data_IF_120427659534
#
_entry.id   IF_120427659534
#
_cell.length_a   1.000
_cell.length_b   1.000
_cell.length_c   1.000
_cell.angle_alpha   90.00
_cell.angle_beta   90.00
_cell.angle_gamma   90.00
#
_symmetry.space_group_name_H-M   'P 1'
#
loop_
_entity.id
_entity.type
_entity.pdbx_description
1 polymer ?
#
# COMPACT_ATOMS: atom_id res chain seq x y z
N UNK A 1 13.36 -7.53 6.80
CA UNK A 1 13.21 -8.29 8.38
C UNK A 1 13.25 -9.52 8.06
N UNK A 2 14.12 -10.68 8.76
CA UNK A 2 14.44 -11.98 8.33
C UNK A 2 13.04 -12.87 9.21
N UNK A 3 11.95 -13.76 8.37
CA UNK A 3 11.12 -14.50 9.05
C UNK A 3 11.24 -15.54 9.82
N UNK A 4 10.41 -15.57 10.69
CA UNK A 4 11.00 -16.55 11.71
C UNK A 4 10.07 -17.73 11.71
N UNK A 5 10.26 -18.65 11.74
CA UNK A 5 9.59 -19.49 12.21
C UNK A 5 9.79 -20.88 13.03
N UNK A 6 8.90 -20.86 14.49
CA UNK A 6 8.58 -21.81 15.28
C UNK A 6 8.64 -23.08 15.43
N UNK A 7 9.43 -23.94 16.20
CA UNK A 7 9.64 -24.94 16.10
C UNK A 7 8.98 -25.33 17.28
N UNK A 8 7.72 -26.08 17.26
CA UNK A 8 7.12 -26.70 18.79
C UNK A 8 6.66 -27.95 18.62
N UNK A 9 6.91 -29.11 20.16
CA UNK A 9 6.62 -30.23 20.48
C UNK A 9 5.16 -30.22 20.81
N UNK A 10 4.23 -28.97 21.46
CA UNK A 10 3.67 -28.73 21.89
C UNK A 10 2.05 -28.18 20.90
N UNK A 11 0.97 -29.15 21.01
CA UNK A 11 -0.05 -28.86 20.14
C UNK A 11 -1.36 -28.36 20.85
N UNK A 12 -0.88 -26.94 21.82
CA UNK A 12 -1.75 -26.46 22.55
C UNK A 12 -2.14 -24.43 21.80
N UNK A 13 -2.85 -24.51 21.62
CA UNK A 13 -3.43 -23.12 21.27
C UNK A 13 -3.14 -22.39 22.08
N UNK A 14 -2.70 -22.09 23.21
CA UNK A 14 -1.92 -21.46 23.88
C UNK A 14 -0.69 -20.88 23.86
N UNK A 15 0.28 -21.89 23.58
CA UNK A 15 1.72 -22.10 22.92
C UNK A 15 1.67 -21.54 21.84
N UNK A 16 0.64 -21.79 20.50
CA UNK A 16 0.81 -21.19 19.73
C UNK A 16 0.64 -19.22 19.61
N UNK A 17 -0.43 -19.52 20.59
CA UNK A 17 -0.50 -17.48 20.70
C UNK A 17 1.00 -17.15 20.99
N UNK A 18 1.31 -17.72 22.60
CA UNK A 18 2.15 -17.02 22.86
C UNK A 18 3.44 -16.95 21.89
N UNK A 19 4.16 -18.08 21.14
CA UNK A 19 4.94 -18.08 20.10
C UNK A 19 4.10 -16.95 18.74
N UNK A 20 3.27 -16.57 18.38
CA UNK A 20 3.01 -16.07 17.38
C UNK A 20 3.05 -14.35 17.91
N UNK A 21 2.56 -14.28 19.55
CA UNK A 21 2.96 -12.99 20.33
C UNK A 21 4.56 -12.18 20.77
N UNK A 22 5.15 -14.02 20.42
CA UNK A 22 6.72 -13.44 21.09
C UNK A 22 7.12 -12.60 19.41
N UNK A 23 6.88 -12.54 17.85
CA UNK A 23 7.20 -12.28 16.57
C UNK A 23 7.36 -13.16 15.93
N UNK A 24 7.18 -14.61 15.84
CA UNK A 24 7.31 -14.86 15.14
C UNK A 24 5.93 -15.00 14.01
N UNK A 25 7.24 -15.14 12.61
CA UNK A 25 5.91 -15.47 11.52
C UNK A 25 5.18 -16.89 11.28
N UNK A 26 5.32 -17.87 11.99
CA UNK A 26 5.10 -18.95 11.74
C UNK A 26 5.14 -20.17 12.71
N UNK A 27 4.71 -20.99 13.01
CA UNK A 27 5.32 -22.37 13.83
C UNK A 27 4.74 -23.13 13.52
N UNK A 28 5.53 -24.75 13.63
CA UNK A 28 4.91 -25.80 13.26
C UNK A 28 5.82 -26.84 14.49
N UNK A 29 4.15 -27.24 15.01
CA UNK A 29 4.43 -28.24 15.70
C UNK A 29 4.89 -30.08 15.48
N UNK A 30 5.72 -30.30 16.44
CA UNK A 30 6.42 -31.22 16.29
C UNK A 30 5.47 -32.59 16.71
N UNK A 31 5.72 -33.69 16.03
CA UNK A 31 6.11 -34.12 15.02
C UNK A 31 5.80 -33.52 13.76
N UNK A 32 6.44 -33.05 13.24
CA UNK A 32 6.29 -32.14 11.46
C UNK A 32 7.13 -33.31 10.18
N UNK A 33 6.64 -33.09 9.34
CA UNK A 33 7.28 -33.19 7.70
C UNK A 33 8.35 -32.76 7.19
N UNK A 34 9.27 -32.93 6.85
CA UNK A 34 10.14 -31.83 6.22
C UNK A 34 9.74 -31.28 5.15
N UNK A 35 8.33 -31.79 4.39
CA UNK A 35 7.50 -31.62 3.64
C UNK A 35 6.89 -30.09 3.83
N UNK A 36 6.59 -30.13 5.07
CA UNK A 36 5.29 -29.28 5.58
C UNK A 36 6.39 -27.80 5.82
N UNK A 37 7.58 -28.12 6.48
CA UNK A 37 8.15 -26.89 6.97
C UNK A 37 8.74 -26.32 5.85
N UNK A 38 9.37 -27.36 4.97
CA UNK A 38 9.56 -26.30 3.52
C UNK A 38 8.84 -25.78 2.64
N UNK A 39 7.47 -26.35 2.60
CA UNK A 39 6.56 -25.39 2.32
C UNK A 39 6.04 -24.07 2.92
N UNK A 40 6.21 -24.06 4.55
CA UNK A 40 6.20 -22.76 5.37
C UNK A 40 7.39 -22.05 5.03
N UNK A 41 8.21 -22.42 4.99
CA UNK A 41 9.39 -21.67 5.14
C UNK A 41 9.56 -20.86 3.30
N UNK A 42 9.02 -21.91 2.46
CA UNK A 42 8.87 -20.97 0.73
C UNK A 42 7.69 -20.59 0.85
N UNK A 43 6.77 -20.37 1.67
CA UNK A 43 5.82 -19.19 2.03
C UNK A 43 6.35 -17.90 2.63
N UNK A 44 6.59 -18.34 3.60
CA UNK A 44 7.53 -16.52 4.38
C UNK A 44 8.50 -16.18 3.58
N UNK A 45 8.88 -16.76 3.27
CA UNK A 45 10.11 -16.35 1.88
C UNK A 45 9.57 -15.75 0.71
N UNK A 46 8.09 -16.41 -0.32
CA UNK A 46 7.66 -16.26 -0.98
C UNK A 46 6.71 -14.49 -0.60
N UNK A 47 6.40 -14.52 0.84
CA UNK A 47 5.86 -13.67 1.45
C UNK A 47 6.94 -12.07 1.16
N UNK A 48 8.08 -12.56 1.68
CA UNK A 48 8.96 -11.50 1.42
C UNK A 48 9.59 -10.87 0.31
N UNK A 49 9.37 -11.74 -0.61
CA UNK A 49 9.67 -11.66 -1.96
C UNK A 49 8.44 -10.67 -2.37
N UNK A 50 7.13 -10.84 -2.13
CA UNK A 50 5.87 -10.34 -2.67
C UNK A 50 5.78 -8.75 -2.10
N UNK A 51 6.73 -8.19 -1.46
CA UNK A 51 6.70 -7.39 -1.00
C UNK A 51 7.13 -6.08 -1.82
N UNK A 52 7.63 -6.57 -3.03
CA UNK A 52 7.77 -5.67 -4.58
C UNK A 52 6.11 -5.56 -5.04
N UNK A 53 5.26 -6.29 -4.53
CA UNK A 53 3.94 -6.63 -5.11
C UNK A 53 2.84 -5.37 -4.40
N UNK A 54 3.64 -4.84 -2.96
CA UNK A 54 2.98 -4.01 -2.60
C UNK A 54 3.92 -2.20 -2.91
N UNK A 55 4.29 -2.31 -4.01
CA UNK A 55 5.07 -0.99 -4.36
C UNK A 55 4.39 -0.94 -5.82
N UNK A 56 3.49 0.07 -5.64
CA UNK A 56 3.24 0.59 -7.30
C UNK A 56 3.97 1.60 -7.33
N UNK A 57 3.85 1.58 -8.80
CA UNK A 57 5.33 2.36 -9.75
C UNK A 57 4.53 2.79 -11.13
N UNK A 58 4.56 4.00 -11.11
CA UNK A 58 4.59 4.65 -12.25
C UNK A 58 5.74 5.81 -12.43
N UNK A 59 6.27 6.02 -13.72
CA UNK A 59 7.26 7.03 -14.37
C UNK A 59 8.09 6.63 -13.22
N UNK A 60 8.33 7.34 -12.42
CA UNK A 60 9.68 7.37 -11.38
C UNK A 60 8.95 7.62 -9.91
N UNK A 61 7.45 7.68 -10.09
CA UNK A 61 6.77 7.31 -8.53
C UNK A 61 6.74 6.31 -8.29
N UNK A 62 6.95 5.87 -6.74
CA UNK A 62 6.74 5.10 -6.54
C UNK A 62 6.13 5.25 -5.06
N UNK A 63 5.07 3.67 -4.84
CA UNK A 63 4.28 3.94 -3.38
C UNK A 63 3.96 2.52 -3.23
N UNK A 64 4.41 2.69 -1.11
CA UNK A 64 4.46 0.76 -0.91
C UNK A 64 3.29 1.39 0.15
N UNK A 65 2.49 0.65 -0.43
CA UNK A 65 0.70 0.47 0.46
C UNK A 65 0.96 0.14 1.58
N UNK A 66 2.36 -1.18 2.16
CA UNK A 66 2.81 -1.57 3.74
C UNK A 66 3.34 -0.59 4.29
N UNK A 67 4.07 -0.29 3.72
CA UNK A 67 4.83 0.94 4.72
C UNK A 67 4.42 2.28 4.77
N UNK A 68 3.62 2.78 3.35
CA UNK A 68 3.11 4.09 3.34
C UNK A 68 4.26 4.70 2.67
N UNK A 69 5.03 4.74 2.43
CA UNK A 69 6.19 5.32 1.54
C UNK A 69 6.15 5.58 0.63
N UNK A 70 5.81 6.93 0.32
CA UNK A 70 6.35 7.62 -1.07
C UNK A 70 7.37 8.40 -2.05
N UNK A 71 8.00 8.08 -3.14
CA UNK A 71 8.81 8.33 -3.36
C UNK A 71 8.69 8.79 -5.01
N UNK A 72 9.14 10.57 -5.13
CA UNK A 72 9.63 10.49 -6.92
C UNK A 72 11.01 10.46 -7.40
N UNK A 73 11.79 9.56 -7.80
CA UNK A 73 13.05 8.95 -8.03
C UNK A 73 13.52 8.51 -6.47
N UNK A 74 14.49 9.48 -6.24
CA UNK A 74 15.33 9.10 -4.77
C UNK A 74 14.74 10.26 -4.07
N UNK A 75 13.53 10.90 -4.08
CA UNK A 75 13.29 11.67 -3.23
C UNK A 75 12.06 11.44 -2.77
N UNK A 76 11.98 11.66 -0.97
CA UNK A 76 10.95 10.93 -0.54
C UNK A 76 9.82 12.23 -0.19
N UNK A 77 8.90 11.98 -0.19
CA UNK A 77 7.73 12.57 -0.27
C UNK A 77 6.61 11.90 1.08
N UNK A 78 6.34 12.81 1.70
CA UNK A 78 5.33 12.54 2.89
C UNK A 78 4.19 13.49 2.39
N UNK A 79 3.26 12.61 2.70
CA UNK A 79 1.88 12.53 2.33
C UNK A 79 1.07 12.40 3.96
N UNK A 80 -0.17 13.36 4.39
CA UNK A 80 -1.17 13.23 5.27
C UNK A 80 -1.82 11.75 4.93
N UNK A 81 -2.38 11.18 5.14
CA UNK A 81 -3.45 10.01 5.27
C UNK A 81 -4.15 10.22 4.02
N UNK A 82 -5.27 11.29 3.94
CA UNK A 82 -5.77 11.27 2.98
C UNK A 82 -5.43 11.55 1.35
N UNK A 83 -3.85 12.45 1.97
CA UNK A 83 -3.45 12.49 0.21
C UNK A 83 -2.77 11.16 -0.02
N UNK A 84 -2.08 10.56 0.97
CA UNK A 84 -1.67 8.95 0.54
C UNK A 84 -3.02 8.39 -0.30
N UNK A 85 -4.20 8.29 0.91
CA UNK A 85 -5.22 7.19 0.10
C UNK A 85 -6.11 8.07 -1.44
N UNK A 86 -5.46 9.26 -1.51
CA UNK A 86 -6.12 9.78 -2.78
C UNK A 86 -5.11 9.24 -3.83
N UNK A 87 -3.46 9.57 -3.67
CA UNK A 87 -2.43 8.93 -4.61
C UNK A 87 -2.77 7.46 -4.58
N UNK A 88 -2.81 6.96 -3.70
CA UNK A 88 -3.22 5.15 -3.66
C UNK A 88 -4.15 4.66 -4.55
N UNK A 89 -5.55 5.29 -4.82
CA UNK A 89 -6.49 5.18 -5.09
C UNK A 89 -6.60 5.35 -7.05
N UNK A 90 -5.79 6.85 -7.42
CA UNK A 90 -5.23 7.02 -8.56
C UNK A 90 -4.30 6.15 -9.27
N UNK A 91 -3.16 6.11 -8.56
CA UNK A 91 -2.03 5.06 -8.64
C UNK A 91 -2.33 3.41 -9.15
N UNK A 92 -3.24 3.32 -8.71
CA UNK A 92 -3.85 1.57 -8.38
C UNK A 92 -4.71 1.30 -10.02
N UNK A 93 -4.79 2.59 -10.73
CA UNK A 93 -5.65 2.39 -11.90
C UNK A 93 -4.93 3.50 -13.13
N UNK A 94 -3.59 3.39 -13.22
CA UNK A 94 -3.25 4.76 -14.08
C UNK A 94 -3.84 4.50 -15.46
N UNK A 95 -3.90 5.84 -15.74
CA UNK A 95 -4.75 6.06 -17.22
C UNK A 95 -6.48 6.12 -17.32
N UNK A 96 -6.53 6.04 -15.82
CA UNK A 96 -8.24 5.27 -16.23
C UNK A 96 -8.83 6.67 -15.09
N UNK A 97 -9.74 7.67 -16.16
CA UNK A 97 -10.22 9.11 -15.57
C UNK A 97 -11.21 8.31 -14.32
N UNK A 98 -11.18 8.95 -13.18
CA UNK A 98 -12.32 8.75 -11.81
C UNK A 98 -12.95 10.39 -12.16
N UNK A 99 -14.12 10.16 -11.82
CA UNK A 99 -15.37 11.34 -11.76
C UNK A 99 -15.17 11.72 -10.36
N UNK A 100 -15.17 13.16 -9.85
CA UNK A 100 -15.31 13.51 -8.24
C UNK A 100 -16.22 12.70 -7.49
N UNK A 101 -17.54 12.18 -7.94
CA UNK A 101 -18.18 11.08 -7.09
C UNK A 101 -17.25 10.29 -7.08
N UNK A 102 -16.47 9.50 -7.87
CA UNK A 102 -15.70 8.31 -7.32
C UNK A 102 -14.83 8.59 -6.22
N UNK A 103 -14.45 9.34 -6.64
CA UNK A 103 -12.82 9.71 -5.92
C UNK A 103 -13.81 10.51 -4.44
N UNK A 104 -14.59 11.00 -4.19
CA UNK A 104 -15.52 11.14 -2.94
C UNK A 104 -15.53 10.20 -2.15
N UNK A 105 -16.15 9.28 -2.84
CA UNK A 105 -16.74 8.02 -2.17
C UNK A 105 -15.91 6.95 -1.99
N UNK A 106 -14.80 6.32 -2.42
CA UNK A 106 -13.67 5.65 -2.14
C UNK A 106 -12.66 6.29 -1.25
N UNK A 107 -12.43 7.48 -1.45
CA UNK A 107 -11.77 7.99 -0.17
C UNK A 107 -11.88 8.84 0.74
N UNK A 108 -13.45 9.32 0.31
CA UNK A 108 -13.45 9.67 1.78
C UNK A 108 -14.90 9.02 2.85
N UNK A 109 -15.53 7.98 1.54
CA UNK A 109 -16.62 7.59 2.18
C UNK A 109 -18.05 8.28 1.79
N UNK A 110 -18.95 7.36 2.12
CA UNK A 110 -20.52 7.62 1.49
C UNK A 110 -20.91 7.98 2.35
N UNK A 111 -20.19 8.69 3.76
CA UNK A 111 -21.19 8.97 4.87
C UNK A 111 -20.24 10.75 4.92
N UNK A 112 -19.70 11.44 3.91
CA UNK A 112 -18.79 12.78 4.25
C UNK A 112 -20.23 13.52 3.83
N UNK A 113 -20.20 14.22 4.72
CA UNK A 113 -20.79 15.21 4.58
C UNK A 113 -20.34 17.11 4.05
N UNK A 114 -19.01 16.85 4.07
CA UNK A 114 -18.44 18.09 3.36
C UNK A 114 -18.99 18.67 1.71
N UNK A 115 -18.20 19.79 1.40
CA UNK A 115 -18.06 20.24 0.54
C UNK A 115 -17.17 19.30 -0.48
N UNK A 116 -18.00 18.66 -1.49
CA UNK A 116 -16.93 18.27 -3.07
C UNK A 116 -16.12 18.87 -3.08
N UNK A 117 -15.85 20.15 -3.16
CA UNK A 117 -14.31 21.07 -3.48
C UNK A 117 -13.23 20.46 -2.55
N UNK A 118 -13.45 19.69 -1.94
CA UNK A 118 -12.09 18.83 -0.91
C UNK A 118 -11.22 18.46 -1.62
N UNK A 119 -11.68 17.47 -2.54
CA UNK A 119 -11.10 16.97 -3.79
C UNK A 119 -10.16 17.63 -4.57
N UNK A 120 -10.38 18.86 -5.15
CA UNK A 120 -9.66 19.90 -5.76
C UNK A 120 -8.56 20.76 -4.79
N UNK A 121 -8.71 20.75 -3.30
CA UNK A 121 -7.68 21.17 -2.37
C UNK A 121 -6.90 20.44 -2.07
N UNK A 122 -7.00 18.74 -2.29
CA UNK A 122 -6.07 17.38 -2.24
C UNK A 122 -5.16 17.49 -3.46
N UNK A 123 -6.12 17.50 -4.32
CA UNK A 123 -5.15 17.27 -5.63
C UNK A 123 -4.27 18.80 -5.82
N UNK A 124 -4.06 19.84 -5.40
CA UNK A 124 -3.54 20.77 -5.22
C UNK A 124 -2.35 20.34 -4.72
N UNK A 125 -2.32 19.88 -3.50
CA UNK A 125 -1.40 19.55 -2.88
C UNK A 125 -0.65 18.38 -2.58
N UNK A 126 -1.43 17.13 -3.34
CA UNK A 126 -0.81 16.52 -4.17
C UNK A 126 0.21 16.66 -5.35
N UNK A 127 0.00 17.67 -5.70
CA UNK A 127 0.59 18.20 -7.00
C UNK A 127 1.47 18.88 -6.64
N UNK A 128 1.30 19.79 -5.71
CA UNK A 128 3.07 20.55 -4.89
C UNK A 128 3.87 20.22 -4.60
N UNK A 129 3.21 18.50 -4.07
CA UNK A 129 4.20 17.60 -3.09
C UNK A 129 5.24 16.81 -4.17
N UNK A 130 4.33 16.47 -4.89
CA UNK A 130 5.26 15.27 -6.50
C UNK A 130 5.58 16.55 -7.05
N UNK A 131 5.46 17.67 -7.53
CA UNK A 131 6.32 18.31 -8.44
C UNK A 131 7.27 19.27 -8.01
N UNK A 132 7.69 19.29 -6.69
CA UNK A 132 8.10 20.08 -5.85
C UNK A 132 9.66 20.67 -6.07
N UNK A 133 10.31 19.74 -6.87
CA UNK A 133 11.37 19.84 -7.59
C UNK A 133 11.60 19.99 -9.15
N UNK A 134 9.74 20.43 -9.72
CA UNK A 134 9.87 20.90 -10.95
C UNK A 134 9.67 19.34 -12.11
N UNK A 135 9.31 18.07 -10.69
CA UNK A 135 9.19 17.02 -11.49
C UNK A 135 7.66 17.21 -12.58
N UNK A 136 7.71 16.11 -13.67
CA UNK A 136 6.97 16.04 -14.75
C UNK A 136 5.27 15.80 -14.12
N UNK A 137 4.00 16.32 -14.17
CA UNK A 137 2.97 16.42 -13.82
C UNK A 137 2.68 15.04 -13.79
N UNK A 138 2.04 14.29 -13.18
CA UNK A 138 1.42 12.79 -13.29
C UNK A 138 -0.32 12.88 -13.22
N UNK A 139 -0.71 14.07 -12.29
CA UNK A 139 -2.32 14.22 -12.06
C UNK A 139 -2.56 14.72 -12.83
N UNK A 140 -3.41 14.55 -13.42
CA UNK A 140 -4.01 15.80 -14.87
C UNK A 140 -5.54 15.74 -14.14
N UNK A 141 -5.99 16.97 -15.04
CA UNK A 141 -7.49 17.16 -14.81
C UNK A 141 -8.27 16.82 -16.13
N UNK A 142 -9.57 15.93 -16.06
CA UNK A 142 -10.17 15.27 -17.58
C UNK A 142 -11.12 16.40 -16.89
N UNK A 143 -11.24 17.71 -17.80
CA UNK A 143 -11.93 18.89 -17.73
C UNK A 143 -13.71 18.24 -17.90
N UNK A 144 -14.78 18.55 -17.09
CA UNK A 144 -15.78 18.31 -16.74
C UNK A 144 -16.30 16.68 -16.49
N UNK A 145 -15.10 16.04 -16.03
CA UNK A 145 -15.35 14.58 -15.85
C UNK A 145 -14.42 13.99 -14.64
N UNK A 146 -13.49 14.43 -14.35
CA UNK A 146 -12.39 14.29 -13.29
C UNK A 146 -11.16 14.31 -13.19
N UNK A 147 -10.36 13.15 -12.49
CA UNK A 147 -9.03 13.44 -12.56
C UNK A 147 -8.55 11.48 -12.77
N UNK A 148 -7.21 11.68 -13.49
CA UNK A 148 -6.34 10.68 -13.82
C UNK A 148 -4.68 10.74 -13.34
N UNK A 149 -4.17 9.66 -13.19
CA UNK A 149 -2.97 9.87 -13.12
C UNK A 149 -2.26 8.57 -14.29
N UNK A 150 -1.40 9.70 -15.32
CA UNK A 150 -0.74 9.81 -16.36
C UNK A 150 0.20 10.05 -16.52
N UNK A 151 1.07 10.16 -18.13
CA UNK A 151 2.18 10.53 -18.25
C UNK A 151 2.18 11.66 -18.24
#
# INVERSE_FOLDING_TARGET
KIPVILLTAKDDVSDRVIGLDAGADDYVVKPFSIEELLARIRARLRTTQETNEDILQFEDLSLNRRTREVFRGKRAIELTAKEFDLLLYLLSHPRQVFTRDQILERVWGYDFLGDSNIIEVYIRYLRLKLEENHEKRLIHTARGVGYTLRE
#
